data_IF_439499930818
#
_entry.id   IF_439499930818
#
_cell.length_a   1.000
_cell.length_b   1.000
_cell.length_c   1.000
_cell.angle_alpha   90.00
_cell.angle_beta   90.00
_cell.angle_gamma   90.00
#
_symmetry.space_group_name_H-M   'P 1'
#
loop_
_entity.id
_entity.type
_entity.pdbx_description
1 polymer ?
#
# COMPACT_ATOMS: atom_id res chain seq x y z
N UNK A 1 9.64 23.09 -8.16
CA UNK A 1 8.74 23.69 -9.11
C UNK A 1 7.35 23.99 -8.00
N UNK A 2 6.54 24.49 -8.72
CA UNK A 2 5.18 25.12 -7.75
C UNK A 2 4.51 23.89 -8.21
N UNK A 3 4.47 23.90 -9.42
CA UNK A 3 3.38 22.60 -9.56
C UNK A 3 3.57 21.40 -8.93
N UNK A 4 4.81 20.83 -8.75
CA UNK A 4 4.94 19.54 -8.21
C UNK A 4 4.56 20.01 -6.71
N UNK A 5 5.31 20.65 -5.76
CA UNK A 5 4.15 21.09 -4.53
C UNK A 5 2.87 20.81 -4.46
N UNK A 6 2.23 21.74 -5.46
CA UNK A 6 0.65 21.65 -5.09
C UNK A 6 0.41 19.77 -5.86
N UNK A 7 0.74 19.20 -5.86
CA UNK A 7 0.38 17.61 -6.57
C UNK A 7 0.58 16.92 -5.03
N UNK A 8 2.31 17.30 -4.95
CA UNK A 8 2.45 16.67 -3.66
C UNK A 8 1.71 16.44 -2.52
N UNK A 9 0.98 17.98 -2.10
CA UNK A 9 -0.25 18.40 -0.78
C UNK A 9 -1.11 17.93 -0.87
N UNK A 10 -1.65 17.54 -2.09
CA UNK A 10 -3.01 16.97 -2.45
C UNK A 10 -2.71 15.55 -2.43
N UNK A 11 -1.65 14.75 -2.72
CA UNK A 11 -1.04 13.14 -2.60
C UNK A 11 -1.08 12.86 -0.90
N UNK A 12 -0.68 14.02 -0.11
CA UNK A 12 -0.51 13.79 1.22
C UNK A 12 -2.13 13.58 1.56
N UNK A 13 -2.69 14.14 1.48
CA UNK A 13 -4.25 14.42 1.78
C UNK A 13 -4.80 13.37 1.18
N UNK A 14 -4.72 12.49 -0.09
CA UNK A 14 -4.87 11.15 -0.49
C UNK A 14 -4.71 9.99 0.26
N UNK A 15 -3.54 9.82 0.71
CA UNK A 15 -2.76 8.65 1.23
C UNK A 15 -3.38 8.86 2.89
N UNK A 16 -3.29 10.17 3.40
CA UNK A 16 -4.09 10.00 5.19
C UNK A 16 -5.49 9.78 4.92
N UNK A 17 -6.62 9.72 3.95
CA UNK A 17 -7.44 9.44 3.39
C UNK A 17 -7.84 7.80 3.63
N UNK A 18 -6.45 7.43 2.68
CA UNK A 18 -6.67 5.77 2.37
C UNK A 18 -6.29 4.87 3.59
N UNK A 19 -5.16 5.75 4.35
CA UNK A 19 -4.55 5.27 5.76
C UNK A 19 -5.55 5.15 6.93
N UNK A 20 -7.11 5.96 6.82
CA UNK A 20 -7.68 6.28 7.61
C UNK A 20 -9.15 5.47 7.73
N UNK A 21 -9.63 4.20 6.78
CA UNK A 21 -9.70 3.50 6.14
C UNK A 21 -9.75 2.37 7.14
N UNK A 22 -10.90 2.29 8.46
CA UNK A 22 -10.66 0.81 9.50
C UNK A 22 -10.91 -0.40 8.37
N UNK A 23 -9.70 -0.93 9.17
CA UNK A 23 -9.83 -2.51 8.34
C UNK A 23 -11.08 -2.87 9.69
N UNK A 24 -12.09 -4.13 8.37
CA UNK A 24 -12.67 -5.14 9.20
C UNK A 24 -12.21 -6.73 9.69
N UNK A 25 -10.65 -6.71 9.37
CA UNK A 25 -10.17 -7.64 9.38
C UNK A 25 -8.75 -7.79 10.62
N UNK A 26 -9.27 -6.62 11.67
CA UNK A 26 -8.16 -7.07 12.75
C UNK A 26 -6.87 -6.50 12.25
N UNK A 27 -5.65 -7.01 12.53
CA UNK A 27 -4.55 -7.06 12.36
C UNK A 27 -3.78 -7.53 11.08
N UNK A 28 -4.69 -8.21 10.33
CA UNK A 28 -4.30 -9.14 9.41
C UNK A 28 -3.88 -8.48 7.89
N UNK A 29 -2.88 -9.29 7.65
CA UNK A 29 -2.63 -8.87 6.37
C UNK A 29 -3.42 -9.72 5.13
N UNK A 30 -4.05 -9.14 4.22
CA UNK A 30 -5.20 -9.75 3.58
C UNK A 30 -5.44 -9.10 2.36
N UNK A 31 -6.36 -9.83 1.37
CA UNK A 31 -6.83 -9.06 0.41
C UNK A 31 -8.11 -8.05 0.74
N UNK A 32 -8.96 -7.27 0.57
CA UNK A 32 -9.44 -6.42 0.40
C UNK A 32 -11.18 -7.28 1.28
N UNK A 33 -11.12 -8.50 0.65
CA UNK A 33 -12.23 -9.35 1.36
C UNK A 33 -11.79 -10.20 1.99
N UNK A 34 -10.65 -9.80 2.98
CA UNK A 34 -10.33 -10.64 4.26
C UNK A 34 -9.20 -12.15 3.25
N UNK A 35 -9.28 -12.37 2.57
CA UNK A 35 -8.58 -13.50 2.06
C UNK A 35 -6.97 -13.71 1.62
N UNK A 36 -6.60 -14.46 0.53
CA UNK A 36 -5.25 -14.25 0.60
C UNK A 36 -5.06 -13.29 -0.26
N UNK A 37 -3.52 -12.81 -0.06
CA UNK A 37 -2.73 -11.42 -1.05
C UNK A 37 -2.50 -12.32 -1.88
N UNK A 38 -1.90 -11.46 -2.75
CA UNK A 38 -1.37 -11.77 -4.41
C UNK A 38 -0.44 -10.25 -4.54
N UNK A 39 0.82 -10.12 -4.10
CA UNK A 39 2.08 -9.71 -4.54
C UNK A 39 3.21 -10.25 -4.34
N UNK A 40 4.14 -9.72 -5.58
CA UNK A 40 5.35 -9.89 -6.12
C UNK A 40 6.43 -9.79 -5.28
N UNK A 41 6.62 -9.48 -3.67
CA UNK A 41 7.53 -9.24 -2.56
C UNK A 41 6.68 -10.68 -2.27
N UNK A 42 6.18 -11.70 -2.17
CA UNK A 42 5.50 -12.56 -1.62
C UNK A 42 5.78 -14.13 -2.07
N UNK A 43 4.77 -14.18 -3.40
CA UNK A 43 4.53 -15.74 -3.77
C UNK A 43 4.37 -15.49 -5.19
N UNK A 44 4.54 -14.37 -6.43
CA UNK A 44 5.15 -13.76 -7.70
C UNK A 44 3.74 -13.98 -8.00
N UNK A 45 2.67 -13.28 -7.39
CA UNK A 45 1.60 -13.26 -8.20
C UNK A 45 0.71 -14.47 -7.90
N UNK A 46 1.07 -15.50 -7.17
CA UNK A 46 0.02 -16.58 -6.58
C UNK A 46 -0.46 -16.23 -5.37
N UNK A 47 -1.51 -16.32 -5.24
CA UNK A 47 -2.08 -16.20 -3.51
C UNK A 47 -1.34 -17.09 -2.60
N UNK A 48 -1.33 -15.86 -1.27
CA UNK A 48 -0.64 -16.35 -0.19
C UNK A 48 -1.25 -15.96 1.13
N UNK A 49 -1.05 -16.35 2.27
CA UNK A 49 -1.75 -15.61 3.65
C UNK A 49 -3.45 -16.20 3.41
N UNK A 50 -3.95 -15.50 4.05
CA UNK A 50 -4.01 -14.37 4.77
C UNK A 50 -2.89 -14.48 5.77
N UNK A 51 -2.18 -13.35 6.33
CA UNK A 51 -1.33 -13.36 7.25
C UNK A 51 -2.29 -12.89 8.88
N UNK A 52 -1.75 -13.66 10.30
CA UNK A 52 -2.47 -12.97 11.14
C UNK A 52 -1.95 -11.75 11.50
N UNK A 53 -0.14 -11.80 11.42
CA UNK A 53 0.28 -10.33 11.56
C UNK A 53 1.64 -10.56 10.56
N UNK A 54 2.15 -9.55 10.69
CA UNK A 54 3.45 -8.77 9.86
C UNK A 54 4.56 -10.09 10.01
N UNK A 55 4.85 -10.59 11.55
CA UNK A 55 5.96 -11.09 11.31
C UNK A 55 6.11 -12.25 10.63
N UNK A 56 4.79 -12.68 10.46
CA UNK A 56 4.44 -13.91 9.69
C UNK A 56 4.05 -14.04 8.32
N UNK A 57 3.83 -12.53 7.86
CA UNK A 57 4.14 -12.42 6.65
C UNK A 57 5.66 -12.07 5.78
N UNK A 58 5.90 -11.73 6.75
CA UNK A 58 7.59 -11.10 6.61
C UNK A 58 8.50 -12.35 6.35
N UNK A 59 8.20 -13.28 6.50
CA UNK A 59 9.00 -14.88 6.83
C UNK A 59 8.40 -15.36 5.21
N UNK A 60 7.48 -14.75 4.63
CA UNK A 60 7.26 -15.39 2.88
C UNK A 60 8.16 -14.44 2.16
N UNK A 61 9.05 -12.98 2.48
CA UNK A 61 9.18 -12.54 1.37
C UNK A 61 10.40 -13.03 0.62
N UNK A 62 10.00 -12.85 -0.57
CA UNK A 62 10.93 -13.20 -1.29
C UNK A 62 12.29 -12.57 -1.84
N UNK A 63 12.81 -11.30 -1.50
CA UNK A 63 14.04 -10.75 -1.55
C UNK A 63 13.91 -9.78 -0.34
N UNK A 64 14.58 -10.68 0.91
CA UNK A 64 14.29 -9.80 2.00
C UNK A 64 16.16 -9.40 1.74
N UNK A 65 15.53 -7.56 1.22
CA UNK A 65 16.85 -6.42 1.31
C UNK A 65 16.53 -5.42 1.91
N UNK A 66 17.44 -4.69 2.10
CA UNK A 66 17.16 -3.23 2.20
C UNK A 66 16.25 -2.66 1.25
N UNK A 67 14.82 -2.08 1.52
CA UNK A 67 14.09 -1.41 1.08
C UNK A 67 13.01 -2.23 0.64
N UNK A 68 12.94 -3.87 0.66
CA UNK A 68 11.42 -4.38 0.67
C UNK A 68 11.48 -5.33 2.13
N UNK A 69 11.70 -5.42 2.88
CA UNK A 69 11.81 -6.08 3.97
C UNK A 69 12.66 -5.35 5.34
N UNK A 70 13.62 -4.43 4.96
CA UNK A 70 14.40 -3.78 6.15
C UNK A 70 14.15 -2.50 6.29
N UNK A 71 12.62 -1.78 5.72
CA UNK A 71 12.19 -0.73 6.73
C UNK A 71 11.06 -1.26 7.64
N UNK A 72 12.18 -1.07 8.96
CA UNK A 72 12.10 -0.87 10.04
C UNK A 72 11.62 -2.31 11.04
N UNK A 73 12.39 -2.50 11.88
CA UNK A 73 12.40 -2.90 13.61
C UNK A 73 11.15 -1.40 13.83
N UNK A 74 9.94 -1.30 13.28
CA UNK A 74 8.95 -0.19 13.50
C UNK A 74 8.22 -1.11 14.84
N UNK A 75 8.58 -0.35 16.05
CA UNK A 75 8.06 -0.98 17.16
C UNK A 75 6.45 -1.13 16.87
N UNK A 76 5.66 0.03 15.82
CA UNK A 76 4.35 -0.18 15.67
C UNK A 76 4.00 -0.32 14.00
N UNK A 77 4.18 -1.35 13.78
CA UNK A 77 3.45 -1.54 12.24
C UNK A 77 1.53 -1.52 12.43
N UNK A 78 1.63 -0.65 11.61
CA UNK A 78 0.11 -0.98 11.76
C UNK A 78 -0.54 -1.07 10.41
N UNK A 79 -1.18 -1.94 10.24
CA UNK A 79 -2.07 -2.59 8.92
C UNK A 79 -2.77 -1.55 7.93
N UNK A 80 -2.75 -1.19 7.15
CA UNK A 80 -3.53 -0.36 6.38
C UNK A 80 -4.05 -0.41 5.40
N UNK A 81 -5.26 0.01 4.32
CA UNK A 81 -5.38 -0.74 3.18
C UNK A 81 -4.49 -0.02 2.12
N UNK A 82 -3.94 -0.39 1.15
CA UNK A 82 -2.52 -0.20 0.07
C UNK A 82 -3.04 -0.38 -0.65
N UNK A 83 -2.62 1.04 -1.70
CA UNK A 83 -3.20 0.36 -3.26
C UNK A 83 -2.03 -0.67 -3.82
N UNK A 84 -0.98 -0.70 -3.44
CA UNK A 84 -0.08 -2.07 -4.11
C UNK A 84 0.44 -1.38 -5.13
N UNK A 85 0.36 -0.53 -6.32
CA UNK A 85 1.33 0.27 -6.82
C UNK A 85 1.11 2.01 -6.90
N UNK A 86 1.32 1.96 -5.78
CA UNK A 86 1.12 4.00 -6.18
C UNK A 86 2.16 4.99 -7.09
N UNK A 87 2.05 4.76 -7.93
CA UNK A 87 3.39 4.72 -9.20
C UNK A 87 2.46 6.60 -9.71
N UNK A 88 2.90 7.09 -10.15
CA UNK A 88 2.76 8.54 -11.22
C UNK A 88 1.82 8.09 -12.53
N UNK A 89 2.23 6.74 -12.80
CA UNK A 89 1.57 6.14 -14.10
C UNK A 89 -0.27 5.94 -13.41
N UNK A 90 -0.37 6.20 -12.31
CA UNK A 90 -1.79 5.49 -11.74
C UNK A 90 -2.60 6.63 -10.96
N UNK A 91 -1.99 8.40 -11.75
CA UNK A 91 -2.15 9.28 -10.66
C UNK A 91 -2.57 10.23 -11.93
N UNK A 92 -4.13 10.67 -12.14
CA UNK A 92 -4.31 11.49 -13.13
C UNK A 92 -4.87 12.73 -12.29
N UNK A 93 -4.13 13.68 -12.80
CA UNK A 93 -4.08 15.42 -12.85
C UNK A 93 -4.61 15.89 -13.98
N UNK A 94 -5.30 17.24 -14.07
CA UNK A 94 -5.78 18.04 -14.76
C UNK A 94 -4.73 19.06 -15.04
N UNK A 95 -4.56 18.90 -16.42
CA UNK A 95 -3.21 19.62 -16.94
C UNK A 95 -3.44 21.04 -16.33
N UNK A 96 -4.91 21.84 -16.65
CA UNK A 96 -5.00 22.91 -16.57
C UNK A 96 -4.78 23.41 -15.11
N UNK A 97 -4.96 22.87 -14.23
CA UNK A 97 -5.01 23.28 -12.51
C UNK A 97 -4.23 22.51 -11.66
N UNK A 98 -3.89 21.43 -12.21
CA UNK A 98 -2.41 20.56 -11.11
C UNK A 98 -3.53 19.80 -10.32
N UNK A 99 -4.63 20.09 -10.19
CA UNK A 99 -5.77 18.54 -9.56
C UNK A 99 -5.53 17.75 -9.40
N UNK A 100 -5.71 16.78 -8.57
CA UNK A 100 -5.63 15.48 -8.64
C UNK A 100 -7.21 14.91 -8.79
N UNK A 101 -7.69 14.45 -9.91
CA UNK A 101 -9.07 14.15 -10.37
C UNK A 101 -9.02 12.69 -10.01
N UNK A 102 -8.32 11.61 -9.97
CA UNK A 102 -8.53 10.41 -10.01
C UNK A 102 -7.04 9.51 -9.67
N UNK A 103 -7.11 8.52 -8.90
CA UNK A 103 -6.20 7.39 -8.61
C UNK A 103 -7.11 5.68 -9.13
N UNK A 104 -6.09 5.04 -10.13
CA UNK A 104 -7.02 4.22 -10.77
C UNK A 104 -6.35 3.30 -10.61
N UNK A 105 -6.37 2.18 -11.09
CA UNK A 105 -5.62 0.92 -11.18
C UNK A 105 -5.73 -0.34 -9.79
N UNK A 106 -6.56 -0.33 -9.21
CA UNK A 106 -6.71 -0.56 -7.65
C UNK A 106 -6.63 -2.41 -7.61
N UNK A 107 -6.67 -3.10 -8.69
CA UNK A 107 -6.31 -4.20 -8.63
C UNK A 107 -5.46 -5.04 -7.40
N UNK A 108 -4.11 -4.64 -7.45
CA UNK A 108 -3.49 -4.92 -6.09
C UNK A 108 -3.69 -4.24 -4.73
N UNK A 109 -4.65 -3.85 -4.45
CA UNK A 109 -5.15 -3.29 -3.17
C UNK A 109 -5.50 -4.16 -2.02
N UNK A 110 -4.99 -3.87 -1.19
CA UNK A 110 -4.69 -5.12 -0.35
C UNK A 110 -4.87 -4.60 1.39
N UNK A 111 -4.76 -5.20 2.34
CA UNK A 111 -4.43 -4.79 3.92
C UNK A 111 -2.88 -5.47 4.19
N UNK A 112 -1.96 -4.01 4.19
CA UNK A 112 -0.48 -4.40 3.89
C UNK A 112 -0.23 -4.16 5.34
N UNK A 113 0.92 -3.97 5.89
CA UNK A 113 1.64 -2.69 6.86
C UNK A 113 1.95 -1.27 6.53
N UNK A 114 1.84 -0.43 6.74
CA UNK A 114 2.17 1.22 6.39
C UNK A 114 2.90 1.58 5.74
N UNK A 115 3.98 0.31 5.63
CA UNK A 115 5.40 0.86 4.77
C UNK A 115 5.48 -0.11 3.69
N UNK A 116 4.10 -0.61 3.14
CA UNK A 116 4.11 -1.28 2.04
C UNK A 116 3.68 -0.40 0.57
N UNK A 117 3.62 0.72 1.34
CA UNK A 117 3.35 1.53 0.10
C UNK A 117 4.67 2.73 0.23
#
# INVERSE_FOLDING_TARGET
>A
DERQRHVVEQLRVVVQKLRRIPTPHSNAICSAAGGPVIDERLDLWRECGPFENEPDMRRCLRYPGPGQGAVIKAPDVKIRFTHGDFAPKNIMVDPRTGAIIAIVDWEQSEWFPDYWE
#
